data_IF_906409355774
#
_entry.id   IF_906409355774
#
_cell.length_a   1.000
_cell.length_b   1.000
_cell.length_c   1.000
_cell.angle_alpha   90.00
_cell.angle_beta   90.00
_cell.angle_gamma   90.00
#
_symmetry.space_group_name_H-M   'P 1'
#
loop_
_entity.id
_entity.type
_entity.pdbx_description
1 polymer ?
#
# COMPACT_ATOMS: atom_id res chain seq x y z
N UNK A 1 15.04 20.99 11.40
CA UNK A 1 13.49 20.63 11.25
C UNK A 1 13.27 19.72 10.45
N UNK A 2 13.99 18.43 10.42
CA UNK A 2 13.47 17.43 9.61
C UNK A 2 12.60 16.05 10.77
N UNK A 3 11.55 16.35 11.19
CA UNK A 3 10.80 15.31 11.69
C UNK A 3 9.61 14.95 10.27
N UNK A 4 9.30 13.94 10.25
CA UNK A 4 8.35 13.81 9.28
C UNK A 4 8.99 13.92 7.50
N UNK A 5 9.77 12.76 6.82
CA UNK A 5 8.12 11.79 6.35
C UNK A 5 9.30 10.47 5.84
N UNK A 6 8.69 9.11 6.90
CA UNK A 6 9.79 7.87 6.21
C UNK A 6 8.09 7.80 5.11
N UNK A 7 8.18 7.80 4.14
CA UNK A 7 7.24 7.45 3.22
C UNK A 7 7.47 5.43 2.94
N UNK A 8 6.38 4.96 4.84
CA UNK A 8 5.94 3.68 4.70
C UNK A 8 4.96 2.94 3.32
N UNK A 9 6.03 2.40 2.79
CA UNK A 9 5.29 1.57 1.57
C UNK A 9 5.49 0.07 1.76
N UNK A 10 6.19 -0.51 2.57
CA UNK A 10 6.38 -1.70 3.17
C UNK A 10 5.14 -2.68 3.29
N UNK A 11 4.27 -1.82 3.85
CA UNK A 11 3.21 -2.61 4.28
C UNK A 11 1.60 -1.52 4.57
N UNK A 12 0.38 -2.16 4.34
CA UNK A 12 -0.78 -0.54 4.79
C UNK A 12 -0.33 -1.41 6.59
N UNK A 13 -0.52 -0.34 7.54
CA UNK A 13 -0.84 0.28 8.79
C UNK A 13 -1.57 -0.96 9.48
N UNK A 14 -1.39 -1.86 10.47
CA UNK A 14 -2.64 -2.14 10.94
C UNK A 14 -2.51 -1.64 12.40
N UNK A 15 -3.68 -1.43 12.63
CA UNK A 15 -4.24 -0.81 14.17
C UNK A 15 -3.77 -1.22 15.72
N UNK A 16 -3.76 -2.81 15.56
CA UNK A 16 -2.73 -3.24 16.16
C UNK A 16 -1.69 -3.59 16.06
N UNK A 17 -0.63 -3.00 15.19
CA UNK A 17 0.77 -3.06 15.47
C UNK A 17 1.40 -1.77 16.38
N UNK A 18 2.33 -1.58 17.05
CA UNK A 18 3.42 -0.60 17.14
C UNK A 18 3.12 0.49 16.85
N UNK A 19 2.53 1.68 17.75
CA UNK A 19 2.12 2.70 17.01
C UNK A 19 3.35 3.89 16.23
N UNK A 20 3.05 4.25 15.21
CA UNK A 20 3.49 4.57 14.04
C UNK A 20 3.15 6.30 13.69
N UNK A 21 3.91 7.13 14.39
CA UNK A 21 3.96 8.54 14.11
C UNK A 21 3.26 9.01 12.29
N UNK A 22 3.85 8.12 11.65
CA UNK A 22 3.40 8.36 10.28
C UNK A 22 2.10 7.69 9.83
N UNK A 23 1.28 7.29 10.76
CA UNK A 23 0.11 6.94 10.58
C UNK A 23 -1.22 7.73 10.22
N UNK A 24 -2.23 7.82 9.31
CA UNK A 24 -3.46 8.69 9.38
C UNK A 24 -4.03 8.56 10.73
N UNK A 25 -4.47 9.83 11.47
CA UNK A 25 -5.17 9.98 12.45
C UNK A 25 -6.61 9.78 11.85
N UNK A 26 -7.25 9.40 12.59
CA UNK A 26 -8.65 8.62 12.30
C UNK A 26 -9.87 9.24 13.25
N UNK A 27 -11.02 9.00 13.02
CA UNK A 27 -11.95 9.64 13.82
C UNK A 27 -12.59 8.52 14.25
N UNK A 28 -13.83 8.79 15.21
CA UNK A 28 -14.55 7.54 15.59
C UNK A 28 -14.72 6.51 14.94
N UNK A 29 -15.31 7.25 13.84
CA UNK A 29 -16.51 6.10 12.85
C UNK A 29 -14.75 5.82 11.53
N UNK A 30 -13.54 6.03 11.79
CA UNK A 30 -12.39 5.80 10.99
C UNK A 30 -12.33 5.81 9.52
N UNK A 31 -13.09 7.82 9.96
CA UNK A 31 -12.53 8.36 8.83
C UNK A 31 -11.08 8.93 9.12
N UNK A 32 -10.33 9.80 7.79
CA UNK A 32 -9.70 10.25 7.69
C UNK A 32 -9.96 11.93 8.58
N UNK A 33 -9.39 11.78 9.66
CA UNK A 33 -9.10 13.94 9.98
C UNK A 33 -8.34 14.41 9.73
N UNK A 34 -8.33 15.72 9.05
CA UNK A 34 -7.67 16.45 8.40
C UNK A 34 -6.58 17.19 8.97
N UNK A 35 -5.45 17.14 8.63
CA UNK A 35 -4.45 18.20 9.44
C UNK A 35 -5.11 19.76 9.30
N UNK A 36 -4.56 20.43 10.29
CA UNK A 36 -5.17 22.21 10.06
C UNK A 36 -4.99 22.65 8.93
N UNK A 37 -5.94 23.45 8.42
CA UNK A 37 -5.72 24.03 6.97
C UNK A 37 -5.61 22.74 5.86
N UNK A 38 -5.67 21.61 6.08
CA UNK A 38 -5.87 20.36 4.95
C UNK A 38 -6.95 20.50 4.24
N UNK A 39 -7.50 20.08 3.18
CA UNK A 39 -8.83 20.04 2.37
C UNK A 39 -8.98 19.07 2.19
N UNK A 40 -10.12 18.26 2.21
CA UNK A 40 -10.14 16.88 1.63
C UNK A 40 -11.03 17.53 -0.01
N UNK A 41 -10.67 16.92 -1.11
CA UNK A 41 -11.22 16.94 -2.29
C UNK A 41 -11.57 16.05 -2.85
N UNK A 42 -11.82 15.22 -2.40
CA UNK A 42 -12.91 13.72 -2.74
C UNK A 42 -12.57 12.74 -1.81
N UNK A 43 -13.39 11.95 -1.78
CA UNK A 43 -13.80 10.60 -0.93
C UNK A 43 -14.21 9.39 -2.31
N UNK A 44 -13.57 8.05 -2.29
CA UNK A 44 -13.54 7.06 -2.89
C UNK A 44 -13.44 5.30 -2.36
N UNK A 45 -14.60 4.73 -3.16
CA UNK A 45 -14.29 3.49 -2.46
C UNK A 45 -13.98 2.52 -3.78
N UNK A 46 -12.06 1.97 -3.48
CA UNK A 46 -11.42 1.33 -4.45
C UNK A 46 -10.69 -0.16 -3.82
N UNK A 47 -10.57 -0.51 -5.26
CA UNK A 47 -9.38 -2.04 -4.33
C UNK A 47 -8.26 -1.03 -4.04
N UNK A 48 -7.21 -1.65 -2.92
CA UNK A 48 -6.31 -1.05 -2.86
C UNK A 48 -5.01 -1.96 -3.05
N UNK A 49 -3.98 -2.15 -3.61
CA UNK A 49 -3.17 -2.81 -3.53
C UNK A 49 -1.20 -2.11 -3.46
N UNK A 50 -0.50 -2.34 -2.97
CA UNK A 50 0.62 -2.32 -2.83
C UNK A 50 1.60 -2.83 -4.30
N UNK A 51 2.52 -2.24 -4.68
CA UNK A 51 3.14 -2.29 -5.82
C UNK A 51 4.63 -2.46 -5.32
N UNK A 52 5.66 -3.24 -6.69
CA UNK A 52 7.00 -3.20 -6.55
C UNK A 52 7.35 -3.18 -7.79
N UNK A 53 7.53 -2.01 -8.82
CA UNK A 53 7.94 -1.93 -10.06
C UNK A 53 9.53 -2.16 -10.16
N UNK A 54 9.86 -2.94 -10.82
CA UNK A 54 11.47 -3.45 -10.85
C UNK A 54 11.25 -3.24 -12.49
N UNK A 55 12.83 -2.75 -12.95
CA UNK A 55 12.64 -2.89 -14.46
C UNK A 55 12.25 -3.47 -15.30
N UNK A 56 12.42 -5.23 -15.09
CA UNK A 56 12.06 -6.15 -15.56
C UNK A 56 10.74 -6.85 -15.58
N UNK A 57 10.58 -6.68 -14.16
CA UNK A 57 9.03 -7.21 -13.60
C UNK A 57 8.13 -6.19 -12.32
N UNK A 58 6.88 -6.09 -12.52
CA UNK A 58 6.11 -5.48 -11.52
C UNK A 58 5.61 -7.04 -10.62
N UNK A 59 6.19 -7.11 -9.12
CA UNK A 59 5.24 -7.58 -8.04
C UNK A 59 4.10 -7.45 -7.61
N UNK A 60 2.99 -7.42 -7.58
CA UNK A 60 2.37 -6.99 -6.29
C UNK A 60 2.37 -7.79 -4.94
N UNK A 61 3.08 -6.73 -4.21
CA UNK A 61 3.19 -6.48 -2.71
C UNK A 61 2.09 -7.37 -1.76
N UNK A 62 0.95 -6.70 -1.84
CA UNK A 62 -0.02 -6.78 -0.91
C UNK A 62 -1.23 -6.40 -1.08
N UNK A 63 -2.32 -7.16 -1.16
CA UNK A 63 -3.92 -6.44 -1.65
C UNK A 63 -4.45 -6.27 -0.39
N UNK A 64 -5.35 -5.20 -0.06
CA UNK A 64 -6.72 -5.68 0.65
C UNK A 64 -7.86 -5.93 0.66
N UNK A 65 -8.50 -7.29 1.08
CA UNK A 65 -9.47 -8.16 0.60
C UNK A 65 -10.41 -7.06 0.48
N UNK A 66 -11.01 -5.79 0.77
CA UNK A 66 -11.69 -5.49 0.17
C UNK A 66 -12.05 -3.67 -0.39
N UNK A 67 -12.56 -3.53 -1.31
CA UNK A 67 -13.05 -2.25 -1.63
C UNK A 67 -12.54 -1.21 0.09
N UNK A 68 -11.35 -0.08 -0.31
CA UNK A 68 -11.17 0.70 0.75
C UNK A 68 -11.71 1.63 0.95
N UNK A 69 -12.07 2.65 1.63
CA UNK A 69 -12.10 3.93 1.83
C UNK A 69 -10.91 4.86 1.52
N UNK A 70 -10.87 5.29 0.19
CA UNK A 70 -9.98 6.56 -0.24
C UNK A 70 -10.02 7.78 -0.06
N UNK A 71 -9.60 8.45 0.80
CA UNK A 71 -9.82 9.71 0.93
C UNK A 71 -8.51 10.78 0.23
N UNK A 72 -8.68 11.58 -0.65
CA UNK A 72 -7.89 12.48 -1.69
C UNK A 72 -7.98 13.91 -1.12
N UNK A 73 -6.66 14.43 -0.53
CA UNK A 73 -6.37 15.69 0.12
C UNK A 73 -5.58 16.55 -0.74
N UNK A 74 -5.72 17.71 -0.57
CA UNK A 74 -4.60 19.15 -0.75
C UNK A 74 -3.41 18.76 -0.66
N UNK A 75 -3.29 17.57 -0.02
CA UNK A 75 -1.50 17.65 0.79
C UNK A 75 -1.54 15.66 0.57
N UNK A 76 -2.42 14.87 0.38
CA UNK A 76 -1.92 13.08 0.45
C UNK A 76 -3.20 12.79 0.22
N UNK A 77 -3.10 11.51 -0.07
CA UNK A 77 -4.52 10.57 -0.20
C UNK A 77 -3.84 9.43 0.90
N UNK A 78 -4.89 8.95 1.38
CA UNK A 78 -5.00 7.95 2.60
C UNK A 78 -6.32 6.62 2.36
N UNK A 79 -5.91 5.84 2.96
CA UNK A 79 -7.08 4.57 2.95
C UNK A 79 -7.29 3.91 4.33
N UNK A 80 -8.28 3.55 4.14
CA UNK A 80 -9.09 3.17 5.28
C UNK A 80 -10.09 1.99 4.64
N UNK A 81 -9.06 0.38 5.22
CA UNK A 81 -10.41 -0.54 5.35
C UNK A 81 -10.43 -1.09 5.97
N UNK A 82 -11.83 -1.50 6.89
CA UNK A 82 -11.90 -2.13 7.75
C UNK A 82 -12.61 -3.55 7.40
N UNK A 83 -11.87 -4.76 8.22
CA UNK A 83 -12.51 -5.98 8.32
C UNK A 83 -11.41 -7.02 7.87
N UNK A 84 -10.44 -6.01 7.29
CA UNK A 84 -9.52 -6.69 6.83
C UNK A 84 -7.98 -7.45 7.96
N UNK A 85 -8.58 -8.74 7.83
CA UNK A 85 -7.27 -9.92 8.73
C UNK A 85 -6.01 -9.80 7.42
N UNK A 86 -5.60 -8.70 8.10
CA UNK A 86 -3.90 -9.30 6.72
C UNK A 86 -2.98 -9.94 8.10
N UNK A 87 -2.87 -10.78 7.56
CA UNK A 87 -1.76 -12.53 7.66
C UNK A 87 -0.73 -11.50 7.86
N UNK A 88 -0.58 -11.13 9.26
CA UNK A 88 0.77 -10.83 10.31
C UNK A 88 2.24 -11.68 9.51
N UNK A 89 3.23 -11.48 8.62
CA UNK A 89 4.31 -11.64 8.52
C UNK A 89 5.32 -11.81 10.45
N UNK A 90 4.75 -13.56 10.32
CA UNK A 90 5.89 -13.98 11.67
C UNK A 90 7.26 -13.92 11.49
N UNK A 91 7.68 -12.73 12.12
CA UNK A 91 9.03 -12.79 12.50
C UNK A 91 9.57 -13.71 13.54
N UNK A 92 10.45 -14.80 12.81
CA UNK A 92 11.15 -15.99 12.99
C UNK A 92 12.32 -15.20 14.65
N UNK A 93 11.81 -15.20 15.93
CA UNK A 93 12.29 -15.69 16.95
C UNK A 93 11.75 -15.10 18.40
N UNK A 94 11.33 -15.96 19.35
CA UNK A 94 11.83 -15.80 20.93
C UNK A 94 10.38 -16.25 21.60
N UNK A 95 10.63 -17.63 21.99
CA UNK A 95 10.10 -18.42 22.80
C UNK A 95 9.68 -17.77 24.15
N UNK A 96 8.39 -17.20 24.78
CA UNK A 96 7.95 -18.04 26.51
C UNK A 96 7.09 -17.51 26.82
N UNK A 97 5.59 -17.96 27.18
CA UNK A 97 4.45 -17.91 27.50
C UNK A 97 4.31 -16.59 28.51
N UNK A 98 2.73 -16.29 28.53
CA UNK A 98 1.38 -15.68 29.19
C UNK A 98 0.17 -16.40 29.04
N UNK A 99 -0.01 -16.58 30.09
CA UNK A 99 -1.43 -17.15 30.12
C UNK A 99 -2.08 -15.86 30.14
N UNK A 100 -3.64 -16.34 29.24
CA UNK A 100 -5.32 -15.73 29.18
C UNK A 100 -5.07 -14.41 29.41
N UNK A 101 -5.42 -13.77 28.23
CA UNK A 101 -6.49 -12.93 28.08
C UNK A 101 -6.81 -12.79 26.70
N UNK A 102 -8.22 -13.39 26.79
CA UNK A 102 -8.76 -13.35 25.35
C UNK A 102 -8.73 -12.36 24.74
N UNK A 103 -8.09 -11.75 23.64
CA UNK A 103 -7.77 -10.63 22.83
C UNK A 103 -9.23 -10.49 22.41
N UNK A 104 -10.27 -9.35 22.57
CA UNK A 104 -11.38 -8.66 22.17
C UNK A 104 -10.68 -8.82 20.45
N UNK A 105 -11.45 -9.13 19.72
CA UNK A 105 -11.23 -9.08 18.76
C UNK A 105 -11.19 -7.46 18.11
N UNK A 106 -10.44 -7.21 17.87
CA UNK A 106 -10.38 -5.59 17.32
C UNK A 106 -9.79 -6.33 15.90
N UNK A 107 -11.74 -6.03 15.36
CA UNK A 107 -11.13 -6.07 13.95
C UNK A 107 -10.58 -5.46 12.75
N UNK A 108 -10.03 -6.00 12.20
CA UNK A 108 -8.58 -6.11 11.40
C UNK A 108 -8.91 -4.47 10.29
N UNK A 109 -8.51 -3.29 11.10
CA UNK A 109 -8.42 -1.89 10.61
C UNK A 109 -7.15 -1.50 10.19
N UNK A 110 -7.25 -1.79 8.83
CA UNK A 110 -6.16 -1.30 7.95
C UNK A 110 -5.73 0.22 7.50
N UNK A 111 -4.80 0.66 7.33
CA UNK A 111 -4.45 2.05 6.78
C UNK A 111 -3.32 2.25 6.47
N UNK A 112 -3.60 3.22 5.85
CA UNK A 112 -2.15 4.03 4.85
C UNK A 112 -2.41 5.24 3.80
N UNK A 113 -0.93 5.86 3.81
CA UNK A 113 -1.03 7.56 3.35
C UNK A 113 0.24 7.39 2.45
N UNK A 114 0.20 8.14 1.07
CA UNK A 114 1.36 8.73 0.53
C UNK A 114 0.83 10.47 0.53
N UNK A 115 1.98 10.85 0.94
CA UNK A 115 1.98 12.77 0.71
C UNK A 115 2.63 13.22 -0.20
N UNK A 116 2.00 13.95 -0.80
CA UNK A 116 2.39 14.71 -2.22
C UNK A 116 3.64 15.17 -2.54
N UNK A 117 4.62 15.26 -1.31
CA UNK A 117 6.55 15.33 -1.81
C UNK A 117 6.87 14.28 -2.30
N UNK A 118 6.08 13.04 -1.91
CA UNK A 118 6.71 11.55 -3.06
C UNK A 118 6.23 11.13 -4.20
N UNK A 119 5.57 11.50 -4.45
CA UNK A 119 4.93 10.65 -5.74
C UNK A 119 6.02 11.14 -7.04
N UNK A 120 6.48 10.30 -7.56
CA UNK A 120 7.65 10.62 -9.14
C UNK A 120 6.59 10.36 -10.04
N UNK A 121 5.64 9.65 -10.21
CA UNK A 121 4.67 9.79 -11.51
C UNK A 121 3.69 9.10 -11.38
N UNK A 122 2.60 8.98 -12.21
CA UNK A 122 1.61 8.28 -11.95
C UNK A 122 1.45 7.52 -13.22
N UNK A 123 0.52 5.94 -13.19
CA UNK A 123 0.60 4.72 -14.24
C UNK A 123 -1.12 4.40 -14.17
N UNK A 124 -1.42 5.00 -15.58
CA UNK A 124 -2.64 3.98 -15.68
C UNK A 124 -2.13 2.48 -16.67
N UNK A 125 -2.57 1.44 -16.03
CA UNK A 125 -3.08 0.38 -16.35
C UNK A 125 -4.08 -0.20 -16.48
N UNK A 126 -4.67 -1.04 -17.57
CA UNK A 126 -5.51 -1.42 -17.96
C UNK A 126 -5.57 -3.44 -16.51
N UNK A 127 -6.70 -3.21 -15.45
CA UNK A 127 -6.28 -4.23 -15.19
C UNK A 127 -7.10 -5.47 -16.46
N UNK A 128 -6.11 -6.71 -16.48
CA UNK A 128 -6.63 -7.48 -17.39
C UNK A 128 -7.66 -8.31 -17.20
N UNK A 129 -8.42 -7.72 -16.05
CA UNK A 129 -9.44 -9.07 -15.44
C UNK A 129 -11.01 -7.34 -15.41
N UNK A 130 -12.13 -7.92 -16.11
CA UNK A 130 -13.36 -7.28 -15.75
C UNK A 130 -13.18 -5.83 -15.80
N UNK A 131 -12.72 -5.06 -16.92
CA UNK A 131 -12.50 -3.95 -17.20
C UNK A 131 -12.27 -3.13 -16.35
N UNK A 132 -11.91 -3.19 -15.24
CA UNK A 132 -11.12 -2.14 -14.30
C UNK A 132 -9.85 -1.99 -14.77
N UNK A 133 -9.27 -0.76 -14.62
CA UNK A 133 -8.17 -0.04 -14.15
C UNK A 133 -7.79 0.45 -13.35
N UNK A 134 -6.31 0.13 -12.85
CA UNK A 134 -5.66 0.92 -11.51
C UNK A 134 -4.81 2.01 -12.16
N UNK A 135 -5.11 3.30 -11.00
CA UNK A 135 -4.11 4.26 -10.92
C UNK A 135 -3.02 3.57 -10.29
N UNK A 136 -1.81 3.77 -10.03
CA UNK A 136 -0.52 3.45 -9.69
C UNK A 136 0.26 4.52 -9.37
N UNK A 137 0.03 5.71 -7.75
CA UNK A 137 0.56 6.43 -7.81
C UNK A 137 2.19 6.01 -7.12
N UNK A 138 3.34 6.37 -7.88
CA UNK A 138 4.38 5.88 -7.93
C UNK A 138 5.30 6.80 -7.58
N UNK A 139 6.29 6.30 -6.34
CA UNK A 139 7.33 7.18 -5.77
C UNK A 139 8.82 6.37 -6.24
N UNK A 140 9.72 7.71 -6.00
CA UNK A 140 10.86 7.12 -6.49
C UNK A 140 11.61 6.51 -5.06
N UNK A 141 12.86 5.66 -4.88
CA UNK A 141 13.36 4.95 -3.91
C UNK A 141 14.49 5.32 -3.86
N UNK A 142 15.36 5.31 -2.99
CA UNK A 142 16.87 5.76 -2.47
C UNK A 142 17.44 3.93 -2.22
N UNK A 143 18.30 3.51 -2.66
CA UNK A 143 19.09 2.10 -2.37
C UNK A 143 18.52 0.99 -2.95
N UNK A 144 17.50 0.86 -3.88
CA UNK A 144 16.52 0.38 -4.78
C UNK A 144 16.62 0.38 -5.98
N UNK A 145 16.32 -0.56 -6.78
CA UNK A 145 16.15 -0.47 -8.72
C UNK A 145 14.88 -0.55 -8.58
N UNK A 146 14.19 -0.85 -7.56
CA UNK A 146 12.29 -1.15 -7.76
C UNK A 146 12.09 0.02 -6.95
N UNK A 147 10.97 0.33 -7.68
CA UNK A 147 9.54 1.25 -7.05
C UNK A 147 8.74 0.64 -6.54
N UNK A 148 8.27 1.81 -5.02
CA UNK A 148 7.08 1.69 -4.52
C UNK A 148 5.80 2.34 -5.02
N UNK A 149 4.40 1.20 -5.45
CA UNK A 149 3.56 2.20 -6.03
C UNK A 149 2.82 1.52 -5.06
N UNK A 150 1.24 2.75 -5.11
CA UNK A 150 -0.02 2.40 -4.37
C UNK A 150 -1.03 2.27 -5.53
N UNK A 151 -1.52 0.98 -6.22
CA UNK A 151 -2.79 0.67 -7.03
C UNK A 151 -3.80 1.19 -6.41
N UNK A 152 -4.99 2.31 -7.12
CA UNK A 152 -6.14 2.42 -6.33
C UNK A 152 -6.45 1.78 -7.74
N UNK A 153 -7.50 0.97 -8.01
CA UNK A 153 -8.46 -0.01 -8.65
C UNK A 153 -10.12 0.19 -8.55
N UNK A 154 -10.40 0.52 -9.54
CA UNK A 154 -11.72 0.32 -9.89
C UNK A 154 -12.34 1.11 -11.61
N UNK A 155 -13.74 1.19 -11.48
CA UNK A 155 -13.94 1.56 -13.13
C UNK A 155 -13.48 2.55 -13.66
N UNK A 156 -12.97 2.21 -15.04
CA UNK A 156 -12.39 3.61 -15.94
C UNK A 156 -12.52 4.57 -15.52
N UNK A 157 -13.73 5.10 -15.87
CA UNK A 157 -14.23 6.48 -15.61
C UNK A 157 -13.87 7.24 -14.33
N UNK A 158 -13.96 6.34 -13.10
CA UNK A 158 -13.33 7.23 -11.73
C UNK A 158 -12.43 6.99 -11.64
N UNK A 159 -11.25 6.48 -11.78
CA UNK A 159 -9.54 5.91 -11.89
C UNK A 159 -9.40 7.09 -13.12
N UNK A 160 -10.05 7.24 -13.84
CA UNK A 160 -9.37 8.60 -14.65
C UNK A 160 -9.63 10.00 -14.10
N UNK A 161 -11.07 10.05 -13.59
CA UNK A 161 -10.95 11.00 -12.75
C UNK A 161 -9.91 11.26 -11.27
N UNK A 162 -9.87 10.64 -10.94
CA UNK A 162 -9.10 10.00 -9.60
C UNK A 162 -7.58 10.98 -10.19
N UNK A 163 -7.29 10.22 -11.41
CA UNK A 163 -6.03 10.55 -12.05
C UNK A 163 -5.76 12.04 -12.16
N UNK A 164 -6.36 12.55 -12.59
CA UNK A 164 -6.76 14.05 -12.82
C UNK A 164 -6.50 14.79 -11.55
N UNK A 165 -7.52 14.22 -10.59
CA UNK A 165 -7.37 14.64 -9.47
C UNK A 165 -6.16 14.68 -8.52
N UNK A 166 -5.64 13.76 -8.55
CA UNK A 166 -4.27 13.35 -8.26
C UNK A 166 -3.06 13.84 -8.91
N UNK A 167 -3.28 13.98 -9.59
CA UNK A 167 -1.89 14.78 -10.52
C UNK A 167 -1.99 16.39 -10.20
N UNK A 168 -3.13 16.79 -10.15
CA UNK A 168 -3.61 18.49 -10.13
C UNK A 168 -2.98 18.51 -8.83
N UNK A 169 -3.53 17.93 -7.35
CA UNK A 169 -3.28 18.19 -6.22
C UNK A 169 -2.34 17.62 -5.94
N UNK A 170 -0.64 16.70 -6.40
CA UNK A 170 0.41 16.38 -6.33
C UNK A 170 0.95 18.01 -6.78
N UNK A 171 0.85 18.53 -8.16
CA UNK A 171 1.18 19.83 -8.57
C UNK A 171 0.99 21.16 -8.24
N UNK A 172 -0.25 21.34 -7.88
CA UNK A 172 -0.78 22.75 -6.68
C UNK A 172 0.40 22.62 -5.45
N UNK A 173 -0.05 21.20 -5.07
CA UNK A 173 1.05 20.74 -3.42
C UNK A 173 2.53 21.53 -3.56
N UNK A 174 3.20 21.12 -4.84
CA UNK A 174 4.75 21.31 -4.98
C UNK A 174 4.88 22.78 -5.18
N UNK A 175 3.86 23.51 -6.20
CA UNK A 175 3.85 24.56 -6.73
C UNK A 175 3.89 25.67 -5.21
N UNK A 176 2.61 25.36 -4.27
CA UNK A 176 2.62 26.11 -2.78
C UNK A 176 3.36 25.81 -1.98
N UNK A 177 4.56 24.93 -1.83
CA UNK A 177 5.83 24.06 -1.13
C UNK A 177 6.64 24.28 -1.67
N UNK A 178 7.72 25.25 -2.38
CA UNK A 178 8.31 25.36 -2.83
C UNK A 178 9.63 24.81 -2.00
N UNK A 179 9.53 25.09 -0.84
CA UNK A 179 10.41 24.62 0.39
C UNK A 179 10.61 23.15 1.19
N UNK A 180 9.86 22.39 0.00
CA UNK A 180 9.61 20.74 0.50
C UNK A 180 10.36 20.16 -1.02
N UNK A 181 10.20 21.26 -1.94
CA UNK A 181 10.92 20.76 -3.13
C UNK A 181 11.86 21.30 -3.91
N UNK A 182 12.62 20.54 -3.81
CA UNK A 182 14.11 21.65 -4.58
C UNK A 182 13.27 21.84 -6.38
N UNK A 183 12.67 22.37 -6.80
CA UNK A 183 12.53 22.60 -8.14
C UNK A 183 13.32 23.82 -8.69
N UNK A 184 13.88 23.25 -10.26
CA UNK A 184 14.29 24.01 -11.21
C UNK A 184 13.16 24.92 -12.19
N UNK A 185 13.25 25.68 -12.31
CA UNK A 185 11.87 26.45 -13.72
C UNK A 185 11.46 25.69 -14.39
N UNK A 186 12.18 24.78 -15.42
CA UNK A 186 10.97 23.96 -16.28
C UNK A 186 10.49 23.34 -15.28
N UNK A 187 10.93 22.93 -14.02
CA UNK A 187 10.05 21.65 -13.66
C UNK A 187 8.77 22.14 -13.12
N UNK A 188 9.23 23.65 -12.59
CA UNK A 188 8.12 24.42 -12.11
C UNK A 188 6.90 24.77 -13.24
N UNK A 189 7.26 24.37 -14.46
CA UNK A 189 6.30 25.10 -15.56
C UNK A 189 5.64 23.93 -15.76
N UNK A 190 6.28 22.97 -16.26
CA UNK A 190 5.78 21.39 -16.14
C UNK A 190 4.86 21.10 -15.13
N UNK A 191 5.01 21.18 -13.50
CA UNK A 191 3.65 21.35 -12.81
C UNK A 191 2.78 22.15 -12.98
N UNK A 192 2.84 23.68 -13.27
CA UNK A 192 1.71 24.11 -14.14
C UNK A 192 0.95 24.27 -15.10
N UNK A 193 1.60 23.83 -15.76
CA UNK A 193 0.43 22.72 -17.09
C UNK A 193 -0.18 21.35 -16.57
N UNK A 194 0.44 20.94 -15.21
CA UNK A 194 0.30 19.55 -14.67
C UNK A 194 -1.58 19.92 -13.29
N UNK A 195 -1.30 21.18 -13.82
CA UNK A 195 -2.22 22.01 -12.29
C UNK A 195 -3.51 22.10 -13.27
N UNK A 196 -3.50 22.35 -14.58
CA UNK A 196 -4.32 22.69 -15.78
C UNK A 196 -5.31 21.45 -16.02
N UNK A 197 -6.42 21.94 -16.76
CA UNK A 197 -7.63 20.77 -16.97
C UNK A 197 -7.04 19.58 -18.49
N UNK A 198 -5.64 19.64 -18.37
CA UNK A 198 -5.97 18.75 -19.42
C UNK A 198 -5.85 17.42 -19.10
N UNK A 199 -6.30 16.60 -20.07
CA UNK A 199 -6.67 15.29 -20.31
C UNK A 199 -5.88 14.81 -19.65
N UNK A 200 -5.95 13.09 -18.55
CA UNK A 200 -5.12 12.29 -18.60
C UNK A 200 -5.61 11.20 -19.77
N UNK A 201 -4.60 11.09 -19.89
CA UNK A 201 -4.45 9.52 -20.91
C UNK A 201 -4.96 8.36 -20.80
N UNK A 202 -5.98 8.12 -21.04
CA UNK A 202 -6.41 6.59 -20.56
C UNK A 202 -5.71 5.40 -20.23
N UNK A 203 -4.62 5.63 -20.61
CA UNK A 203 -3.49 4.59 -20.59
C UNK A 203 -2.27 5.52 -20.81
N UNK A 204 -1.29 4.89 -19.64
CA UNK A 204 0.54 5.44 -19.64
C UNK A 204 1.19 6.30 -18.63
N UNK A 205 1.63 6.87 -18.55
CA UNK A 205 2.66 7.47 -17.84
C UNK A 205 2.64 8.95 -17.51
N UNK A 206 2.77 9.18 -16.48
CA UNK A 206 2.36 11.07 -16.30
C UNK A 206 3.51 11.44 -15.13
N UNK A 207 4.90 12.10 -15.45
CA UNK A 207 5.55 12.33 -14.63
C UNK A 207 5.20 13.53 -13.83
N UNK A 208 5.89 13.42 -12.64
CA UNK A 208 5.75 14.37 -11.67
C UNK A 208 6.99 15.00 -10.93
N UNK A 209 7.44 16.21 -11.62
CA UNK A 209 8.83 16.97 -10.94
C UNK A 209 8.98 17.07 -9.61
N UNK A 210 10.13 16.92 -9.29
CA UNK A 210 10.21 17.11 -7.81
C UNK A 210 9.95 16.41 -6.51
N UNK A 211 9.80 15.50 -7.14
CA UNK A 211 9.67 14.17 -5.87
C UNK A 211 10.72 14.24 -5.17
N UNK A 212 10.95 13.67 -3.57
CA UNK A 212 11.47 13.37 -3.07
C UNK A 212 11.71 12.02 -2.89
N UNK A 213 12.97 11.45 -2.59
CA UNK A 213 12.90 10.08 -2.75
C UNK A 213 12.64 8.94 -1.34
N UNK A 214 11.83 8.51 -1.73
CA UNK A 214 11.58 7.36 -0.19
C UNK A 214 12.99 6.75 0.21
N UNK A 215 13.11 6.93 1.23
CA UNK A 215 13.93 6.16 2.17
C UNK A 215 13.59 5.08 2.90
N UNK A 216 14.34 3.71 2.32
CA UNK A 216 13.97 2.33 2.94
C UNK A 216 14.97 1.95 4.17
N UNK A 217 14.45 1.87 5.15
CA UNK A 217 15.32 1.97 6.96
C UNK A 217 16.36 0.52 6.61
N UNK A 218 15.66 -0.83 5.64
CA UNK A 218 16.32 -1.87 5.66
C UNK A 218 15.92 -2.43 3.79
N UNK A 219 17.20 -3.32 3.33
CA UNK A 219 16.69 -4.04 2.21
C UNK A 219 15.68 -4.71 2.12
N UNK A 220 15.58 -5.73 3.82
CA UNK A 220 14.83 -6.78 3.82
C UNK A 220 13.75 -5.80 4.32
N UNK A 221 12.85 -5.36 4.67
CA UNK A 221 11.61 -4.69 4.53
C UNK A 221 11.04 -4.78 3.28
N UNK A 222 11.87 -4.99 1.64
CA UNK A 222 11.60 -4.74 0.42
C UNK A 222 11.50 -6.24 -0.12
N UNK A 223 12.04 -7.01 0.74
CA UNK A 223 12.77 -8.63 -0.27
C UNK A 223 12.06 -9.84 0.17
N UNK A 224 11.11 -9.70 1.63
CA UNK A 224 10.12 -10.42 1.58
C UNK A 224 9.21 -11.00 0.66
N UNK A 225 9.14 -12.07 0.15
CA UNK A 225 7.94 -12.34 -0.52
C UNK A 225 6.82 -12.82 0.24
N UNK A 226 6.03 -12.26 -0.14
CA UNK A 226 4.64 -12.86 0.15
C UNK A 226 4.54 -13.63 -0.28
N UNK A 227 4.43 -15.09 -0.04
CA UNK A 227 4.50 -16.10 0.04
C UNK A 227 2.95 -16.19 0.22
N UNK A 228 2.05 -16.26 -1.32
CA UNK A 228 1.07 -16.84 -1.70
C UNK A 228 0.58 -18.01 -0.57
N UNK A 229 -0.56 -18.02 0.01
CA UNK A 229 -0.96 -19.18 1.25
C UNK A 229 -1.44 -20.03 -0.37
N UNK A 230 -0.96 -20.73 -1.28
CA UNK A 230 -1.74 -22.00 -1.52
C UNK A 230 -2.54 -22.65 -0.47
N UNK A 231 -4.12 -21.92 -1.43
CA UNK A 231 -5.06 -22.65 -0.94
C UNK A 231 -5.65 -23.57 -1.42
N UNK A 232 -4.22 -25.06 -1.40
CA UNK A 232 -4.53 -25.94 -1.43
C UNK A 232 -3.33 -27.27 -1.48
N UNK A 233 -3.33 -27.89 -0.23
CA UNK A 233 -2.57 -29.09 -0.20
C UNK A 233 -2.93 -29.76 0.56
N UNK A 234 -4.04 -30.94 0.59
CA UNK A 234 -4.06 -31.78 1.58
C UNK A 234 -3.04 -31.95 2.49
N UNK A 235 -2.89 -32.08 3.98
CA UNK A 235 -2.71 -33.18 4.59
C UNK A 235 -1.90 -34.20 4.17
N UNK A 236 -0.75 -34.79 3.90
CA UNK A 236 -0.68 -36.24 3.32
C UNK A 236 -0.78 -36.66 5.02
N UNK A 237 -1.66 -37.41 4.97
CA UNK A 237 -2.09 -38.93 5.83
C UNK A 237 -0.10 -39.91 5.51
N UNK A 238 0.27 -40.02 7.07
CA UNK A 238 1.00 -40.75 7.28
C UNK A 238 0.50 -42.08 6.89
N UNK A 239 1.68 -42.90 6.38
CA UNK A 239 1.25 -44.17 5.59
C UNK A 239 1.47 -44.97 6.94
N UNK A 240 0.74 -45.64 7.21
CA UNK A 240 0.27 -46.69 8.38
C UNK A 240 1.45 -47.95 8.28
N UNK A 241 2.32 -48.25 8.84
CA UNK A 241 3.25 -49.41 8.67
C UNK A 241 2.23 -50.53 8.48
N UNK A 242 2.50 -51.67 8.22
CA UNK A 242 2.11 -52.68 7.76
C UNK A 242 2.32 -53.58 9.49
N UNK A 243 0.83 -53.73 9.97
CA UNK A 243 1.59 -54.79 11.05
C UNK A 243 1.42 -56.34 10.52
N UNK A 244 2.54 -56.62 11.20
CA UNK A 244 3.17 -58.02 11.00
C UNK A 244 1.93 -59.21 11.36
N UNK A 245 2.00 -60.57 10.57
CA UNK A 245 1.12 -61.55 11.14
C UNK A 245 1.90 -62.16 12.77
N UNK A 246 0.04 -62.53 13.37
CA UNK A 246 0.21 -63.32 14.21
C UNK A 246 0.73 -64.71 14.24
N UNK A 247 1.71 -65.29 15.43
CA UNK A 247 2.07 -66.31 16.08
C UNK A 247 1.17 -66.17 17.23
N UNK A 248 0.66 -67.66 17.28
CA UNK A 248 -0.03 -67.97 18.78
C UNK A 248 1.30 -68.84 19.63
N UNK A 249 0.95 -69.23 21.10
CA UNK A 249 1.18 -70.19 21.75
C UNK A 249 2.78 -69.75 22.27
N UNK A 250 2.77 -69.57 23.72
CA UNK A 250 3.14 -71.15 24.65
C UNK A 250 2.67 -70.59 25.94
N UNK A 251 2.60 -71.25 27.08
CA UNK A 251 1.52 -71.20 27.84
C UNK A 251 3.00 -71.06 28.94
N UNK A 252 3.02 -70.35 30.51
CA UNK A 252 3.06 -71.14 31.84
C UNK A 252 2.47 -70.06 32.63
#
# INVERSE_FOLDING_TARGET
MQEDAAPFFVGPHRFDGDDDAARPVLDRRYGLVPEPGERVLGLHRLQVAGHLLGPTESARSWELPAPATVTVTDRRVAYVCGGAELAPVSGRDGPTGARHRRPARLSGLVSGQIRWQWPSRLELRADGRDGNTALLVVCDALRTIRQPALALGGPVALVAELARQVRRSVAAFRLVHPELVDLSPPERDELAARVGPAPVPAAGRVTLPGSLPVEFLSRDDYYRPHVERDPASPSRSAPVPPALPHRPGSAC
#
